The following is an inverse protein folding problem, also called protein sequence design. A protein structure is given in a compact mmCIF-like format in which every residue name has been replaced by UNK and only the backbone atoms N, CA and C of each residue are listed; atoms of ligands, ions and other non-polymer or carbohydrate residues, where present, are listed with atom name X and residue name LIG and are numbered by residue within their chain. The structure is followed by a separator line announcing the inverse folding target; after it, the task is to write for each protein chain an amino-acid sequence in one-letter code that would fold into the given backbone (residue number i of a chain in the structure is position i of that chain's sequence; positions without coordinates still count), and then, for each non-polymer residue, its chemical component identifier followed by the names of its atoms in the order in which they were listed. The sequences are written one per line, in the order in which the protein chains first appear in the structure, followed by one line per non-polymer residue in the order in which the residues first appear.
data_IF_651002327363
#
_entry.id   IF_651002327363
#
_cell.length_a   1.000
_cell.length_b   1.000
_cell.length_c   1.000
_cell.angle_alpha   90.00
_cell.angle_beta   90.00
_cell.angle_gamma   90.00
#
_symmetry.space_group_name_H-M   'P 1'
#
loop_
_entity.id
_entity.type
_entity.pdbx_description
1 polymer ?
#
# COMPACT_ATOMS: atom_id res chain seq x y z
N UNK A 1 -15.04 0.38 -19.21
CA UNK A 1 -14.64 -0.25 -18.25
C UNK A 1 -14.01 0.37 -17.12
N UNK A 2 -14.37 -0.34 -15.97
CA UNK A 2 -13.45 0.54 -14.73
C UNK A 2 -12.26 -0.02 -14.53
N UNK A 3 -11.20 0.73 -14.39
CA UNK A 3 -10.05 0.75 -13.83
C UNK A 3 -9.68 -0.44 -12.75
N UNK A 4 -8.63 -1.24 -13.27
CA UNK A 4 -7.91 -2.10 -12.31
C UNK A 4 -7.80 -2.19 -10.90
N UNK A 5 -8.08 -2.29 -9.66
CA UNK A 5 -7.48 -1.93 -8.87
C UNK A 5 -6.31 -2.52 -8.48
N UNK A 6 -5.38 -3.13 -9.48
CA UNK A 6 -3.78 -3.45 -9.35
C UNK A 6 -3.56 -3.27 -10.77
N UNK A 7 -2.30 -2.18 -10.92
CA UNK A 7 -1.74 -2.26 -12.16
C UNK A 7 -0.56 -2.86 -11.88
N UNK A 8 -0.05 -3.72 -12.74
CA UNK A 8 0.69 -4.55 -13.47
C UNK A 8 2.11 -4.12 -14.27
N UNK A 9 2.61 -3.81 -13.51
CA UNK A 9 3.96 -2.99 -14.98
C UNK A 9 4.14 -4.12 -15.82
N UNK A 10 4.31 -5.11 -15.63
CA UNK A 10 4.70 -6.38 -16.50
C UNK A 10 4.10 -7.25 -15.93
N UNK A 11 3.13 -7.84 -16.33
CA UNK A 11 2.60 -8.94 -15.45
C UNK A 11 3.23 -10.26 -16.25
N UNK A 12 3.80 -11.26 -15.07
CA UNK A 12 4.39 -12.20 -15.44
C UNK A 12 3.51 -13.73 -14.93
N UNK A 13 2.70 -14.23 -16.15
CA UNK A 13 1.93 -15.44 -15.77
C UNK A 13 2.68 -16.84 -15.31
N UNK A 14 3.93 -16.61 -15.57
CA UNK A 14 5.03 -17.65 -14.69
C UNK A 14 5.75 -17.61 -13.50
N UNK A 15 5.40 -16.14 -12.52
CA UNK A 15 5.66 -16.24 -11.23
C UNK A 15 5.36 -17.16 -10.59
N UNK A 16 6.01 -17.06 -9.29
CA UNK A 16 5.96 -18.22 -8.12
C UNK A 16 5.56 -17.06 -6.74
N UNK A 17 5.80 -15.83 -6.74
CA UNK A 17 5.48 -15.23 -5.37
C UNK A 17 4.81 -13.64 -6.52
N UNK A 18 3.76 -13.26 -5.33
CA UNK A 18 3.14 -11.88 -5.90
C UNK A 18 3.81 -11.16 -5.03
N UNK A 19 4.18 -9.84 -5.45
CA UNK A 19 4.79 -8.47 -4.33
C UNK A 19 3.54 -7.48 -4.22
N UNK A 20 2.66 -7.49 -3.77
CA UNK A 20 2.00 -6.26 -3.61
C UNK A 20 2.27 -4.83 -2.86
N UNK A 21 2.06 -3.79 -3.70
CA UNK A 21 3.14 -2.62 -3.30
C UNK A 21 1.95 -1.49 -3.33
N UNK A 22 2.13 -1.20 -1.82
CA UNK A 22 0.50 -0.06 -1.36
C UNK A 22 2.05 1.29 -1.26
N UNK A 23 1.10 2.11 -1.82
CA UNK A 23 2.25 3.70 -2.24
C UNK A 23 1.30 4.61 -1.17
N UNK A 24 2.51 5.66 -0.81
CA UNK A 24 2.09 6.57 0.20
C UNK A 24 1.15 7.47 -0.34
N UNK A 25 0.36 8.18 0.77
CA UNK A 25 -0.48 9.32 0.89
C UNK A 25 -0.22 10.27 -0.92
N UNK A 26 -0.99 10.55 -1.59
CA UNK A 26 -1.41 11.39 -2.76
C UNK A 26 -0.61 10.46 -3.61
N UNK A 27 -0.05 9.10 -3.53
CA UNK A 27 0.61 8.63 -4.87
C UNK A 27 -0.06 7.80 -5.52
N UNK A 28 -0.12 7.24 -6.45
CA UNK A 28 -0.62 6.37 -7.62
C UNK A 28 0.46 4.94 -7.61
N UNK A 29 -0.08 4.11 -8.59
CA UNK A 29 0.87 3.17 -8.54
C UNK A 29 1.95 2.96 -9.89
N UNK A 30 2.10 4.23 -10.21
CA UNK A 30 3.36 4.55 -11.15
C UNK A 30 5.11 4.58 -10.12
N UNK A 31 4.87 4.93 -8.86
CA UNK A 31 6.16 4.79 -8.24
C UNK A 31 6.37 3.48 -8.25
N UNK A 32 5.87 2.47 -7.89
CA UNK A 32 6.76 0.71 -8.42
C UNK A 32 6.74 0.39 -9.76
N UNK A 33 6.78 1.26 -11.23
CA UNK A 33 6.45 1.00 -12.67
C UNK A 33 7.98 0.47 -12.46
N UNK A 34 9.21 1.02 -12.06
CA UNK A 34 10.68 0.10 -12.38
C UNK A 34 10.86 -1.21 -11.39
N UNK A 35 10.23 -1.38 -10.50
CA UNK A 35 10.56 -2.88 -9.84
C UNK A 35 10.27 -4.07 -10.39
N UNK A 36 9.49 -3.72 -11.24
CA UNK A 36 9.33 -4.96 -11.93
C UNK A 36 11.00 -5.07 -13.05
N UNK A 37 11.37 -4.80 -13.42
CA UNK A 37 12.64 -4.78 -14.08
C UNK A 37 13.57 -5.09 -13.14
N UNK A 38 13.50 -4.42 -11.66
CA UNK A 38 14.63 -5.11 -10.67
C UNK A 38 14.79 -6.18 -10.08
N UNK A 39 13.22 -6.51 -10.17
CA UNK A 39 13.21 -8.16 -9.15
C UNK A 39 13.19 -9.13 -10.33
N UNK A 40 13.55 -10.30 -9.70
CA UNK A 40 13.79 -11.40 -10.38
C UNK A 40 12.40 -11.76 -11.29
N UNK A 41 12.50 -12.74 -12.28
CA UNK A 41 11.27 -13.34 -13.33
C UNK A 41 10.29 -13.73 -12.49
N UNK A 42 10.49 -14.74 -11.43
CA UNK A 42 9.42 -15.50 -10.37
C UNK A 42 8.78 -14.86 -9.17
N UNK A 43 9.11 -13.03 -9.36
CA UNK A 43 8.31 -12.15 -8.76
C UNK A 43 7.24 -11.47 -9.65
N UNK A 44 5.59 -11.15 -9.54
CA UNK A 44 5.21 -10.97 -10.24
C UNK A 44 4.21 -9.28 -9.48
N UNK A 45 4.86 -8.02 -9.40
CA UNK A 45 4.32 -6.88 -8.54
C UNK A 45 3.15 -6.38 -9.21
N UNK A 46 2.26 -6.10 -8.34
CA UNK A 46 0.73 -5.69 -8.18
C UNK A 46 1.03 -4.56 -7.36
N UNK A 47 0.56 -3.29 -7.88
CA UNK A 47 0.62 -1.77 -6.74
C UNK A 47 -0.62 -1.47 -6.83
N UNK A 48 -1.08 -1.73 -5.49
CA UNK A 48 -2.28 -0.39 -5.44
C UNK A 48 -2.68 0.58 -6.20
N UNK A 49 -3.77 0.23 -6.54
CA UNK A 49 -4.62 1.91 -7.68
C UNK A 49 -5.64 2.66 -7.02
N UNK A 50 -5.52 3.03 -6.03
CA UNK A 50 -6.83 3.41 -5.09
C UNK A 50 -7.51 3.97 -5.79
N UNK A 51 -8.80 4.59 -5.61
CA UNK A 51 -9.81 5.76 -6.24
C UNK A 51 -9.47 6.99 -6.17
N UNK A 52 -9.16 7.54 -7.31
CA UNK A 52 -8.94 9.13 -7.20
C UNK A 52 -7.76 9.03 -7.46
N UNK A 53 -6.85 8.06 -7.57
CA UNK A 53 -5.51 8.49 -8.35
C UNK A 53 -5.16 7.19 -9.84
N UNK A 54 -4.49 8.33 -10.90
CA UNK A 54 -3.50 7.90 -12.00
C UNK A 54 -5.04 7.82 -12.83
N UNK A 55 -5.00 5.70 -13.39
CA UNK A 55 -6.06 5.39 -14.30
C UNK A 55 -7.82 5.54 -13.42
N UNK A 56 -7.44 5.82 -12.53
CA UNK A 56 -9.03 5.84 -11.87
C UNK A 56 -8.89 7.24 -11.08
N UNK A 57 -8.76 8.64 -11.88
CA UNK A 57 -8.45 10.04 -11.19
C UNK A 57 -10.03 10.45 -11.03
N UNK A 58 -10.53 9.84 -11.98
CA UNK A 58 -12.26 10.20 -11.90
C UNK A 58 -13.04 9.60 -11.16
N UNK A 59 -12.82 8.81 -10.37
CA UNK A 59 -13.10 7.84 -9.30
C UNK A 59 -13.32 8.83 -7.94
N UNK A 60 -13.88 8.87 -6.94
CA UNK A 60 -13.90 9.90 -5.71
C UNK A 60 -13.06 8.72 -4.99
N UNK A 61 -11.89 10.07 -4.22
CA UNK A 61 -10.96 9.28 -3.40
C UNK A 61 -11.81 8.33 -2.09
N UNK A 62 -11.48 7.72 -1.71
CA UNK A 62 -12.27 7.21 0.03
C UNK A 62 -11.08 7.91 0.91
N UNK A 63 -12.20 8.42 1.72
CA UNK A 63 -11.34 8.89 2.98
C UNK A 63 -11.02 8.57 4.52
N UNK A 64 -11.63 7.53 3.89
CA UNK A 64 -11.64 6.53 5.45
C UNK A 64 -10.57 5.02 5.25
N UNK A 65 -9.75 4.98 5.79
CA UNK A 65 -8.53 3.88 5.53
C UNK A 65 -9.28 2.58 5.68
N UNK A 66 -10.10 2.42 6.56
CA UNK A 66 -10.94 1.16 7.20
C UNK A 66 -11.95 0.50 5.33
N UNK A 67 -12.51 1.75 4.78
CA UNK A 67 -13.31 1.28 3.84
C UNK A 67 -12.38 1.59 2.53
N UNK A 68 -10.96 1.46 2.24
CA UNK A 68 -9.90 1.27 0.99
C UNK A 68 -9.12 0.04 1.73
N UNK A 69 -9.30 -0.18 2.92
CA UNK A 69 -8.71 -1.62 3.34
C UNK A 69 -10.23 -2.82 3.16
N UNK A 70 -11.00 -2.37 3.43
CA UNK A 70 -12.08 -3.13 2.69
C UNK A 70 -12.40 -3.76 1.64
N UNK A 71 -12.45 -2.42 0.62
CA UNK A 71 -12.62 -3.28 -0.38
C UNK A 71 -11.14 -3.32 -1.59
N UNK A 72 -10.15 -3.10 -0.74
CA UNK A 72 -8.73 -3.73 -1.27
C UNK A 72 -9.03 -5.21 -1.01
N UNK A 73 -9.44 -5.45 0.57
CA UNK A 73 -9.41 -6.90 0.62
C UNK A 73 -10.43 -7.79 -0.18
N UNK A 74 -11.54 -7.36 -0.85
CA UNK A 74 -12.69 -7.95 -1.72
C UNK A 74 -11.36 -8.02 -3.28
N UNK A 75 -10.88 -6.83 -3.74
CA UNK A 75 -10.50 -6.85 -5.36
C UNK A 75 -8.91 -7.66 -4.86
N UNK A 76 -8.31 -8.09 -4.12
CA UNK A 76 -7.15 -8.93 -4.26
C UNK A 76 -7.29 -9.97 -4.13
N UNK A 77 -8.98 -10.84 -3.61
CA UNK A 77 -8.72 -12.28 -3.67
C UNK A 77 -8.53 -12.87 -5.02
N UNK A 78 -8.44 -12.31 -6.09
CA UNK A 78 -7.87 -13.02 -7.82
C UNK A 78 -7.12 -13.35 -7.50
N UNK A 79 -6.34 -12.71 -7.13
CA UNK A 79 -4.41 -12.58 -6.82
C UNK A 79 -3.87 -12.95 -5.51
N UNK A 80 -4.47 -13.67 -5.05
CA UNK A 80 -4.67 -14.76 -3.68
C UNK A 80 -3.85 -16.28 -4.19
N UNK A 81 -4.19 -16.97 -5.28
CA UNK A 81 -3.92 -17.87 -5.95
C UNK A 81 -2.00 -18.49 -5.81
N UNK A 82 -1.16 -17.51 -5.27
CA UNK A 82 0.33 -17.56 -5.11
C UNK A 82 0.66 -17.21 -3.74
N UNK A 83 1.84 -17.48 -2.98
CA UNK A 83 2.22 -16.68 -2.08
C UNK A 83 2.41 -14.66 -2.21
N UNK A 84 1.80 -14.37 -1.76
CA UNK A 84 2.26 -12.74 -1.22
C UNK A 84 3.07 -12.68 -0.06
N UNK A 85 3.87 -11.74 -0.87
CA UNK A 85 4.39 -10.39 0.05
C UNK A 85 4.09 -9.26 -0.23
N UNK A 86 3.70 -8.23 1.31
CA UNK A 86 3.19 -7.49 0.83
C UNK A 86 4.54 -6.14 1.34
N UNK A 87 4.44 -4.82 1.06
CA UNK A 87 5.83 -3.93 1.15
C UNK A 87 4.33 -2.61 0.66
N UNK A 88 4.90 -1.69 2.04
CA UNK A 88 4.06 -0.51 1.91
C UNK A 88 5.02 0.40 2.60
N UNK A 89 4.80 2.03 2.08
CA UNK A 89 5.48 2.83 2.40
C UNK A 89 4.64 4.27 2.99
N UNK A 90 5.26 4.52 4.26
CA UNK A 90 4.24 5.54 4.57
C UNK A 90 3.13 5.15 5.04
N UNK A 91 1.81 5.92 4.35
CA UNK A 91 0.35 5.49 4.55
C UNK A 91 0.45 4.00 3.97
N UNK A 92 0.93 3.59 2.68
CA UNK A 92 0.66 2.13 2.30
C UNK A 92 1.60 1.33 3.36
N UNK A 93 2.02 1.81 4.18
CA UNK A 93 2.57 0.63 5.56
C UNK A 93 1.62 0.29 6.09
N UNK A 94 0.59 1.32 6.45
CA UNK A 94 -0.75 1.17 7.12
C UNK A 94 -1.67 0.36 6.32
N UNK A 95 -1.98 0.69 5.61
CA UNK A 95 -2.81 -0.12 4.08
C UNK A 95 -2.41 -1.59 4.39
N UNK A 96 -1.01 -2.11 4.09
CA UNK A 96 -0.68 -3.13 4.07
C UNK A 96 -0.61 -4.40 5.22
N UNK A 97 -0.70 -3.22 6.61
CA UNK A 97 -0.84 -3.83 7.98
C UNK A 97 -1.99 -4.22 7.87
N UNK A 98 -3.34 -3.61 7.66
CA UNK A 98 -4.74 -3.72 7.97
C UNK A 98 -5.04 -4.67 7.32
N UNK A 99 -4.79 -4.71 5.93
CA UNK A 99 -5.06 -5.62 4.53
C UNK A 99 -4.48 -6.97 5.45
N UNK A 100 -3.47 -7.04 5.62
CA UNK A 100 -2.58 -8.27 6.43
C UNK A 100 -3.49 -9.10 7.49
N UNK A 101 -3.70 -7.94 8.36
CA UNK A 101 -4.92 -8.81 9.85
C UNK A 101 -6.31 -8.69 9.38
N UNK A 102 -7.16 -8.06 8.10
CA UNK A 102 -8.42 -8.34 7.78
C UNK A 102 -8.43 -9.61 7.41
N UNK A 103 -7.62 -9.79 5.84
CA UNK A 103 -7.33 -11.10 5.44
C UNK A 103 -7.26 -12.52 6.44
N UNK A 104 -6.23 -12.32 7.37
CA UNK A 104 -6.12 -13.01 8.22
C UNK A 104 -7.19 -13.55 9.34
N UNK A 105 -7.82 -12.67 9.79
CA UNK A 105 -9.52 -12.60 10.61
C UNK A 105 -10.68 -13.11 9.27
N UNK A 106 -10.50 -12.92 8.29
CA UNK A 106 -11.41 -13.29 7.83
C UNK A 106 -11.29 -14.44 6.52
N UNK A 107 -10.22 -14.40 6.22
CA UNK A 107 -10.14 -16.06 4.75
C UNK A 107 -9.40 -16.47 5.36
N UNK A 108 -8.51 -16.73 6.67
CA UNK A 108 -7.14 -17.04 7.14
C UNK A 108 -6.11 -16.74 6.21
N UNK A 109 -5.96 -16.04 5.60
CA UNK A 109 -4.82 -15.57 4.51
C UNK A 109 -3.79 -14.77 5.23
N UNK A 110 -2.73 -14.98 5.21
CA UNK A 110 -1.62 -14.26 5.89
C UNK A 110 -0.28 -14.38 4.83
N UNK A 111 -0.18 -13.12 4.52
CA UNK A 111 1.32 -12.49 3.63
C UNK A 111 2.31 -13.73 4.37
N UNK A 112 3.49 -14.15 3.25
CA UNK A 112 4.55 -14.70 3.91
C UNK A 112 5.62 -13.50 4.44
N UNK A 113 5.43 -12.48 4.43
CA UNK A 113 6.48 -11.01 4.56
C UNK A 113 5.55 -10.07 4.56
N UNK A 114 5.47 -8.81 5.47
CA UNK A 114 5.17 -7.83 5.79
C UNK A 114 5.80 -6.61 5.82
N UNK A 115 6.65 -6.05 4.93
CA UNK A 115 7.71 -4.71 4.59
C UNK A 115 7.07 -3.75 4.59
N UNK A 116 7.43 -2.79 5.63
CA UNK A 116 7.33 -1.62 6.43
C UNK A 116 8.74 -0.80 5.67
N UNK A 117 8.13 0.74 5.79
CA UNK A 117 8.96 1.69 4.94
C UNK A 117 8.25 3.12 5.47
N UNK A 118 8.91 4.02 6.35
CA UNK A 118 8.72 5.09 6.06
C UNK A 118 7.71 5.66 7.31
N UNK A 119 7.69 4.32 8.01
CA UNK A 119 6.38 4.40 9.24
C UNK A 119 6.86 3.10 10.58
N UNK A 120 6.67 3.92 11.62
CA UNK A 120 6.82 3.33 12.90
C UNK A 120 6.18 2.62 13.34
N UNK A 121 6.21 1.37 13.47
CA UNK A 121 5.19 0.61 14.45
C UNK A 121 4.09 1.01 15.09
N UNK A 122 3.08 0.22 15.17
CA UNK A 122 1.78 1.04 15.82
C UNK A 122 1.83 1.24 17.13
N UNK A 123 2.41 -0.42 17.66
CA UNK A 123 2.94 0.03 19.21
C UNK A 123 4.06 1.14 19.92
N UNK A 124 4.56 1.42 19.05
CA UNK A 124 5.34 2.56 19.16
C UNK A 124 4.92 4.45 19.62
N UNK A 125 5.01 5.09 20.52
CA UNK A 125 4.66 6.37 20.88
C UNK A 125 5.48 6.81 20.29
N UNK A 126 5.11 7.95 19.52
CA UNK A 126 5.49 9.06 19.09
C UNK A 126 6.56 9.64 20.25
N UNK A 127 7.81 9.81 19.85
CA UNK A 127 8.38 10.20 21.38
C UNK A 127 8.18 12.22 21.49
N UNK A 128 7.94 12.68 20.28
CA UNK A 128 8.49 14.00 19.89
C UNK A 128 6.51 14.81 19.79
N UNK A 129 6.45 16.17 20.35
CA UNK A 129 5.16 16.24 20.28
C UNK A 129 5.08 16.56 18.40
N UNK A 130 3.61 16.43 18.51
CA UNK A 130 3.39 16.62 16.84
C UNK A 130 3.79 18.27 16.53
N UNK A 131 4.42 18.37 15.47
CA UNK A 131 4.46 20.12 15.39
C UNK A 131 3.56 20.55 14.27
N UNK A 132 2.65 19.68 13.68
CA UNK A 132 1.63 19.93 12.63
C UNK A 132 0.53 21.12 13.18
N UNK A 133 0.96 21.26 14.39
CA UNK A 133 -0.70 22.50 15.11
C UNK A 133 -0.01 23.47 15.52
N UNK A 134 1.16 23.03 15.87
CA UNK A 134 2.40 25.03 15.94
C UNK A 134 2.26 26.23 14.68
N UNK A 135 2.23 27.09 15.66
CA UNK A 135 2.00 28.22 14.82
C UNK A 135 3.41 28.16 13.62
N UNK A 136 3.45 28.77 12.80
CA UNK A 136 4.37 29.15 11.80
C UNK A 136 5.66 29.62 12.23
N UNK A 137 5.67 30.64 13.68
CA UNK A 137 6.83 30.58 13.83
C UNK A 137 7.86 29.91 15.06
N UNK A 138 6.49 28.75 15.59
CA UNK A 138 6.80 27.93 16.71
C UNK A 138 7.00 26.62 15.79
N UNK A 139 6.63 26.79 14.36
CA UNK A 139 6.86 25.45 13.35
C UNK A 139 8.38 25.82 12.87
N UNK A 140 8.64 26.88 12.91
CA UNK A 140 10.34 27.44 12.26
C UNK A 140 11.45 27.55 13.17
N UNK A 141 10.95 27.52 14.63
CA UNK A 141 12.20 27.57 15.43
C UNK A 141 12.17 26.03 16.11
N UNK A 142 11.54 25.11 15.66
CA UNK A 142 11.38 23.06 15.90
C UNK A 142 12.22 22.60 14.61
N UNK A 143 11.73 23.50 13.70
CA UNK A 143 12.77 22.64 12.32
C UNK A 143 14.49 22.77 11.84
N UNK A 144 14.50 23.91 12.77
CA UNK A 144 16.17 24.90 12.62
C UNK A 144 17.06 23.83 13.22
#
# INVERSE_FOLDING_TARGET
MQASWFFRPKPRPAAQLRLFCFPYAGAGPSVFRGWADALPAEVDVLALQAPGREARLREPPLGDLSDLVARTAEQIQPYLDLPAVFFGHSMGALVAFELARRLAAGDGFSPRRLIVSGRRAPQLQEPEPPIRDLSDDDFVAEIR
#
